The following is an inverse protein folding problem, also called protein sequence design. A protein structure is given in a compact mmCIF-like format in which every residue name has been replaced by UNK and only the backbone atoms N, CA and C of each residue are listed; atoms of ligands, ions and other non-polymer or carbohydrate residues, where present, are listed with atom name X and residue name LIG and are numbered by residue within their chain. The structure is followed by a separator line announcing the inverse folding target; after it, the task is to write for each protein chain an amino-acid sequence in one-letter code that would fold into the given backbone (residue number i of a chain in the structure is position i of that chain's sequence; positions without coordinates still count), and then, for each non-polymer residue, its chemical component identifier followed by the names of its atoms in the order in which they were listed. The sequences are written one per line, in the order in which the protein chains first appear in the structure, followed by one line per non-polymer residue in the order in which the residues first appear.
data_IF_434514677586
#
_entry.id   IF_434514677586
#
_cell.length_a   1.000
_cell.length_b   1.000
_cell.length_c   1.000
_cell.angle_alpha   90.00
_cell.angle_beta   90.00
_cell.angle_gamma   90.00
#
_symmetry.space_group_name_H-M   'P 1'
#
loop_
_entity.id
_entity.type
_entity.pdbx_description
1 polymer ?
#
# COMPACT_ATOMS: atom_id res chain seq x y z
N UNK A 1 -76.18 65.61 -26.32
CA UNK A 1 -75.50 64.33 -25.27
C UNK A 1 -74.21 63.88 -26.35
N UNK A 2 -73.23 64.28 -26.87
CA UNK A 2 -72.22 63.71 -27.74
C UNK A 2 -71.84 62.48 -26.47
N UNK A 3 -72.02 61.35 -27.16
CA UNK A 3 -71.05 60.07 -26.99
C UNK A 3 -69.88 60.01 -27.54
N UNK A 4 -68.67 59.94 -27.10
CA UNK A 4 -67.11 59.77 -27.34
C UNK A 4 -67.11 58.67 -27.52
N UNK A 5 -67.40 57.99 -29.10
CA UNK A 5 -66.54 56.49 -29.29
C UNK A 5 -65.71 56.49 -29.30
N UNK A 6 -64.70 55.53 -27.96
CA UNK A 6 -63.26 55.60 -28.06
C UNK A 6 -62.79 54.45 -29.17
N UNK A 7 -62.75 54.65 -30.42
CA UNK A 7 -62.21 52.80 -31.19
C UNK A 7 -60.42 52.50 -30.28
N UNK A 8 -61.04 51.33 -30.03
CA UNK A 8 -59.52 51.19 -30.02
C UNK A 8 -59.19 49.93 -31.31
N UNK A 9 -57.76 50.42 -31.34
CA UNK A 9 -57.34 49.93 -32.38
C UNK A 9 -57.41 48.35 -32.85
N UNK A 10 -58.09 47.63 -33.29
CA UNK A 10 -58.15 46.23 -33.43
C UNK A 10 -56.54 45.85 -33.81
N UNK A 11 -56.18 45.11 -33.32
CA UNK A 11 -54.41 44.13 -33.11
C UNK A 11 -55.16 43.54 -34.45
N UNK A 12 -54.56 44.12 -35.51
CA UNK A 12 -53.82 43.35 -36.84
C UNK A 12 -53.16 41.75 -36.31
N UNK A 13 -53.82 41.20 -36.93
CA UNK A 13 -53.05 39.24 -36.77
C UNK A 13 -51.41 39.76 -37.27
N UNK A 14 -50.60 40.36 -36.70
CA UNK A 14 -49.25 39.90 -36.68
C UNK A 14 -48.71 39.03 -36.13
N UNK A 15 -49.42 37.87 -36.25
CA UNK A 15 -49.29 36.74 -35.53
C UNK A 15 -47.79 35.51 -35.82
N UNK A 16 -46.64 36.61 -36.38
CA UNK A 16 -45.51 35.71 -37.01
C UNK A 16 -43.92 36.22 -36.44
N UNK A 17 -43.88 37.51 -36.62
CA UNK A 17 -42.87 38.68 -36.11
C UNK A 17 -42.48 38.51 -35.02
N UNK A 18 -43.46 38.46 -34.16
CA UNK A 18 -43.20 38.74 -33.04
C UNK A 18 -42.45 37.25 -31.94
N UNK A 19 -42.75 36.08 -32.43
CA UNK A 19 -41.96 34.83 -32.44
C UNK A 19 -40.18 34.89 -32.86
N UNK A 20 -40.13 35.66 -34.06
CA UNK A 20 -38.70 35.88 -34.82
C UNK A 20 -38.09 36.85 -33.92
N UNK A 21 -38.77 37.72 -33.35
CA UNK A 21 -38.13 38.77 -32.39
C UNK A 21 -37.96 38.35 -31.21
N UNK A 22 -38.54 37.50 -30.58
CA UNK A 22 -38.15 36.57 -29.50
C UNK A 22 -37.34 35.89 -29.45
N UNK A 23 -37.26 35.08 -30.48
CA UNK A 23 -36.04 33.42 -31.12
C UNK A 23 -34.62 34.70 -31.29
N UNK A 24 -34.87 35.70 -31.77
CA UNK A 24 -33.44 36.56 -31.88
C UNK A 24 -32.80 36.85 -30.76
N UNK A 25 -33.70 37.16 -29.94
CA UNK A 25 -33.52 37.88 -28.81
C UNK A 25 -32.86 36.62 -27.84
N UNK A 26 -33.54 35.63 -27.56
CA UNK A 26 -33.45 34.00 -27.00
C UNK A 26 -32.44 32.98 -27.18
N UNK A 27 -31.23 33.53 -28.88
CA UNK A 27 -30.48 32.66 -29.23
C UNK A 27 -29.32 33.59 -28.29
N UNK A 28 -28.74 34.56 -28.39
CA UNK A 28 -28.04 34.83 -27.54
C UNK A 28 -27.96 34.74 -26.22
N UNK A 29 -28.99 34.42 -25.68
CA UNK A 29 -29.00 33.87 -23.84
C UNK A 29 -28.87 32.04 -24.20
N UNK A 30 -29.24 31.57 -24.98
CA UNK A 30 -29.08 30.30 -24.58
C UNK A 30 -27.85 30.11 -25.15
N UNK A 31 -26.69 30.67 -25.54
CA UNK A 31 -25.45 30.49 -25.87
C UNK A 31 -24.45 31.05 -25.03
N UNK A 32 -24.66 32.21 -24.12
CA UNK A 32 -24.27 32.61 -22.53
C UNK A 32 -24.89 31.31 -21.72
N UNK A 33 -25.99 31.01 -21.75
CA UNK A 33 -26.44 29.82 -20.42
C UNK A 33 -25.70 28.80 -21.02
N UNK A 34 -25.33 28.59 -21.87
CA UNK A 34 -24.60 27.12 -22.20
C UNK A 34 -23.22 27.24 -22.24
N UNK A 35 -22.55 28.16 -22.21
CA UNK A 35 -21.45 28.43 -21.66
C UNK A 35 -20.89 28.51 -20.33
N UNK A 36 -21.90 29.08 -19.26
CA UNK A 36 -22.22 28.69 -17.94
C UNK A 36 -22.24 27.40 -17.73
N UNK A 37 -23.04 26.53 -18.39
CA UNK A 37 -22.93 24.94 -18.40
C UNK A 37 -21.77 24.25 -18.15
N UNK A 38 -21.08 24.55 -19.49
CA UNK A 38 -19.69 24.13 -19.34
C UNK A 38 -18.53 24.14 -18.14
N UNK A 39 -18.78 25.33 -17.80
CA UNK A 39 -17.60 25.62 -16.96
C UNK A 39 -18.10 25.47 -16.16
N UNK A 40 -19.36 24.98 -15.07
CA UNK A 40 -19.73 24.43 -14.22
C UNK A 40 -19.52 22.81 -14.33
N UNK A 41 -19.47 22.38 -15.25
CA UNK A 41 -19.21 20.91 -15.30
C UNK A 41 -17.81 20.12 -15.18
N UNK A 42 -17.01 21.20 -15.94
CA UNK A 42 -15.40 21.21 -15.65
C UNK A 42 -15.19 21.27 -14.17
N UNK A 43 -16.00 22.54 -13.74
CA UNK A 43 -15.14 22.87 -11.68
C UNK A 43 -16.28 21.49 -10.98
N UNK A 44 -17.13 20.82 -11.39
CA UNK A 44 -17.54 19.78 -10.84
C UNK A 44 -16.74 18.71 -11.10
N UNK A 45 -15.78 18.25 -12.27
CA UNK A 45 -15.05 17.18 -12.66
C UNK A 45 -13.66 17.66 -11.81
N UNK A 46 -13.35 18.97 -11.97
CA UNK A 46 -11.72 19.24 -11.37
C UNK A 46 -12.22 19.15 -9.17
N UNK A 47 -13.46 19.25 -8.62
CA UNK A 47 -13.52 18.91 -7.73
C UNK A 47 -13.86 17.92 -6.96
N UNK A 48 -14.69 17.21 -8.23
CA UNK A 48 -14.86 15.48 -7.90
C UNK A 48 -13.40 15.26 -7.59
N UNK A 49 -12.27 15.61 -8.75
CA UNK A 49 -10.99 14.84 -9.16
C UNK A 49 -9.83 15.05 -7.97
N UNK A 50 -9.91 16.43 -7.00
CA UNK A 50 -9.36 16.68 -5.79
C UNK A 50 -10.13 16.23 -4.43
N UNK A 51 -11.28 16.21 -4.66
CA UNK A 51 -11.89 14.88 -3.46
C UNK A 51 -10.96 14.27 -3.67
N UNK A 52 -11.41 13.10 -4.65
CA UNK A 52 -11.03 11.53 -4.81
C UNK A 52 -9.29 11.68 -4.50
N UNK A 53 -8.66 12.62 -4.76
CA UNK A 53 -7.04 12.71 -4.69
C UNK A 53 -6.46 12.79 -2.95
N UNK A 54 -7.59 13.75 -2.48
CA UNK A 54 -8.03 13.90 -0.87
C UNK A 54 -7.94 12.43 -0.15
N UNK A 55 -8.77 12.04 -0.36
CA UNK A 55 -9.52 10.41 0.35
C UNK A 55 -8.41 9.83 0.12
N UNK A 56 -7.80 9.54 -1.20
CA UNK A 56 -6.59 8.44 -1.11
C UNK A 56 -5.47 8.68 -0.65
N UNK A 57 -5.17 10.53 -0.21
CA UNK A 57 -3.82 10.57 0.84
C UNK A 57 -4.46 10.20 2.10
N UNK A 58 -5.65 10.71 2.64
CA UNK A 58 -6.45 10.04 3.96
C UNK A 58 -6.05 8.61 3.99
N UNK A 59 -6.26 7.93 3.14
CA UNK A 59 -6.18 6.75 3.65
C UNK A 59 -4.89 5.95 3.26
N UNK A 60 -4.06 7.08 2.42
CA UNK A 60 -2.64 6.14 2.90
C UNK A 60 -1.97 6.83 3.93
N UNK A 61 -2.46 7.71 4.59
CA UNK A 61 -1.89 8.57 5.85
C UNK A 61 -2.45 7.53 6.88
N UNK A 62 -3.73 6.67 7.19
CA UNK A 62 -4.26 5.76 7.79
C UNK A 62 -3.67 4.31 7.77
N UNK A 63 -2.79 4.16 6.62
CA UNK A 63 -2.13 3.00 6.29
C UNK A 63 -0.51 3.27 6.69
N UNK A 64 -0.47 3.89 6.85
CA UNK A 64 0.99 4.11 7.33
C UNK A 64 0.99 4.58 8.66
N UNK A 65 0.37 5.09 9.18
CA UNK A 65 -0.13 5.71 10.59
C UNK A 65 -0.40 3.71 11.54
N UNK A 66 -0.93 2.51 10.63
CA UNK A 66 -1.33 1.19 10.90
C UNK A 66 0.67 0.78 11.15
N UNK A 67 1.15 0.97 10.31
CA UNK A 67 1.77 0.46 10.14
C UNK A 67 2.70 0.99 11.45
N UNK A 68 3.10 1.89 11.80
CA UNK A 68 3.83 2.63 12.46
C UNK A 68 3.55 2.16 13.92
N UNK A 69 1.94 2.06 13.88
CA UNK A 69 1.20 1.55 15.18
C UNK A 69 1.96 -0.23 15.55
N UNK A 70 1.83 -1.05 14.69
CA UNK A 70 1.82 -2.30 14.58
C UNK A 70 3.93 -2.10 14.40
N UNK A 71 4.18 -1.22 14.38
CA UNK A 71 5.71 -1.62 14.60
C UNK A 71 6.08 -0.91 15.88
N UNK A 72 5.06 0.29 16.72
CA UNK A 72 5.01 0.38 17.89
C UNK A 72 4.97 -0.47 18.93
N UNK A 73 3.90 -1.49 19.14
CA UNK A 73 3.57 -2.87 19.76
C UNK A 73 4.47 -4.05 19.68
N UNK A 74 5.27 -4.09 18.83
CA UNK A 74 6.60 -5.32 18.72
C UNK A 74 7.39 -5.00 20.33
N UNK A 75 7.47 -5.66 20.97
CA UNK A 75 8.52 -5.89 22.23
C UNK A 75 10.27 -6.06 21.67
N UNK A 76 10.10 -6.94 20.59
CA UNK A 76 11.55 -7.25 20.00
C UNK A 76 11.42 -6.65 18.53
N UNK A 77 12.95 -6.64 18.00
CA UNK A 77 13.19 -6.62 16.33
C UNK A 77 12.26 -7.43 15.72
N UNK A 78 11.46 -7.34 15.11
CA UNK A 78 10.95 -8.21 14.02
C UNK A 78 12.03 -8.87 13.01
N UNK A 79 12.04 -10.13 12.60
CA UNK A 79 12.66 -10.67 11.48
C UNK A 79 12.01 -10.20 10.50
N UNK A 80 13.20 -9.55 9.70
CA UNK A 80 13.23 -9.17 8.47
C UNK A 80 13.31 -10.72 7.24
N UNK A 81 12.14 -11.01 6.66
CA UNK A 81 12.55 -12.24 5.64
C UNK A 81 11.99 -11.56 4.00
N UNK A 82 12.75 -12.38 3.42
CA UNK A 82 12.43 -12.44 1.52
C UNK A 82 11.23 -12.51 1.27
N UNK A 83 10.45 -13.15 2.17
CA UNK A 83 9.07 -13.39 1.89
C UNK A 83 7.93 -12.36 2.62
N UNK A 84 8.06 -11.67 3.54
CA UNK A 84 7.16 -10.68 4.55
C UNK A 84 6.82 -11.81 5.41
N UNK A 85 7.37 -12.74 6.06
CA UNK A 85 6.71 -13.61 7.04
C UNK A 85 6.56 -13.04 8.38
N UNK A 86 7.28 -12.09 8.91
CA UNK A 86 7.33 -11.52 9.90
C UNK A 86 6.85 -10.12 9.56
N UNK A 87 6.32 -9.56 8.40
CA UNK A 87 5.58 -8.52 8.64
C UNK A 87 6.76 -7.06 7.79
N UNK A 88 7.61 -7.85 8.10
CA UNK A 88 9.09 -6.88 7.60
C UNK A 88 9.54 -7.77 6.58
N UNK A 89 9.98 -6.86 5.48
CA UNK A 89 10.71 -7.02 4.16
C UNK A 89 12.26 -6.73 4.46
N UNK A 90 13.48 -7.60 3.99
CA UNK A 90 14.01 -7.39 3.66
C UNK A 90 14.86 -6.03 3.12
N UNK A 91 15.79 -5.30 3.26
CA UNK A 91 16.19 -4.41 2.17
C UNK A 91 16.23 -4.84 0.75
N UNK A 92 15.84 -4.11 -0.18
CA UNK A 92 16.48 -4.82 -1.96
C UNK A 92 15.74 -5.87 -2.56
N UNK A 93 14.78 -6.67 -1.48
CA UNK A 93 14.51 -8.19 -2.06
C UNK A 93 13.31 -7.27 -2.64
N UNK A 94 12.34 -6.34 -2.47
CA UNK A 94 11.11 -5.69 -2.88
C UNK A 94 11.44 -5.13 -4.19
N UNK A 95 10.96 -5.60 -4.95
CA UNK A 95 11.09 -5.14 -6.82
C UNK A 95 12.43 -6.13 -6.96
N UNK A 96 13.20 -6.79 -6.83
CA UNK A 96 14.53 -7.82 -7.36
C UNK A 96 13.68 -8.63 -8.87
N UNK A 97 12.17 -8.98 -8.63
CA UNK A 97 11.60 -9.23 -9.63
C UNK A 97 11.50 -8.36 -11.12
N UNK A 98 11.04 -7.01 -10.66
CA UNK A 98 10.67 -6.09 -11.37
C UNK A 98 11.66 -5.84 -12.53
N UNK A 99 11.41 -5.86 -13.73
CA UNK A 99 12.30 -5.14 -15.17
C UNK A 99 12.58 -4.36 -15.12
N UNK A 100 12.46 -3.12 -13.90
CA UNK A 100 12.59 -1.94 -14.53
C UNK A 100 13.66 -1.46 -12.74
N UNK A 101 14.83 -0.21 -13.19
CA UNK A 101 15.66 0.08 -12.69
C UNK A 101 15.08 1.25 -11.60
N UNK A 102 13.76 1.85 -11.34
CA UNK A 102 13.20 2.96 -11.01
C UNK A 102 12.76 2.17 -9.19
N UNK A 103 12.80 2.57 -8.08
CA UNK A 103 12.06 2.33 -7.03
C UNK A 103 10.76 1.48 -7.21
N UNK A 104 10.74 0.51 -6.18
CA UNK A 104 9.68 -0.80 -6.70
C UNK A 104 8.51 -0.13 -6.67
N UNK A 105 8.08 1.03 -5.63
CA UNK A 105 6.39 1.65 -5.23
C UNK A 105 6.66 2.08 -6.39
N UNK A 106 7.50 2.34 -7.66
CA UNK A 106 6.89 3.47 -8.26
C UNK A 106 7.54 3.12 -9.82
N UNK A 107 6.67 1.77 -9.72
CA UNK A 107 6.92 1.31 -11.46
C UNK A 107 5.81 0.57 -11.32
N UNK A 108 5.87 0.69 -13.12
CA UNK A 108 4.13 -0.44 -13.22
C UNK A 108 3.68 -1.61 -13.04
N UNK A 109 4.42 -2.05 -12.29
CA UNK A 109 4.43 -3.58 -11.87
C UNK A 109 3.62 -3.63 -10.86
N UNK A 110 4.08 -2.47 -10.04
CA UNK A 110 3.55 -2.54 -8.62
C UNK A 110 1.70 -1.66 -8.59
N UNK A 111 0.96 -2.88 -9.58
CA UNK A 111 -0.58 -2.10 -9.39
C UNK A 111 -1.17 -3.02 -8.12
N UNK A 112 -2.20 -2.84 -7.64
CA UNK A 112 -2.84 -3.28 -6.35
C UNK A 112 -3.24 -4.83 -5.98
N UNK A 113 -2.77 -5.36 -7.50
CA UNK A 113 -2.82 -7.08 -7.15
C UNK A 113 -1.43 -7.10 -6.46
N UNK A 114 -0.45 -6.78 -6.78
CA UNK A 114 0.60 -6.37 -6.21
C UNK A 114 0.65 -6.36 -5.00
N UNK A 115 0.19 -5.34 -4.22
CA UNK A 115 -0.05 -4.67 -2.79
C UNK A 115 -0.94 -5.62 -1.80
N UNK A 116 -2.17 -6.22 -3.09
CA UNK A 116 -2.75 -7.15 -2.12
C UNK A 116 -1.86 -8.43 -1.86
N UNK A 117 -0.80 -9.15 -2.38
CA UNK A 117 0.01 -10.19 -2.04
C UNK A 117 1.40 -9.84 -1.10
N UNK A 118 2.03 -8.37 -1.34
CA UNK A 118 3.05 -8.13 -0.48
C UNK A 118 2.36 -7.20 0.74
N UNK A 119 1.36 -6.26 0.91
CA UNK A 119 1.11 -5.39 1.45
C UNK A 119 0.10 -6.05 2.87
N UNK A 120 0.13 -5.13 3.90
CA UNK A 120 -0.86 -5.99 4.95
C UNK A 120 -1.83 -4.83 4.68
N UNK A 121 -2.90 -5.11 4.78
CA UNK A 121 -4.21 -4.52 4.48
C UNK A 121 -4.78 -3.53 5.80
N UNK A 122 -5.05 -1.96 5.82
CA UNK A 122 -6.26 -1.67 6.71
C UNK A 122 -7.62 -1.67 6.59
N UNK A 123 -8.11 -1.87 7.66
CA UNK A 123 -9.12 -2.77 7.76
C UNK A 123 -10.26 -1.57 7.06
N UNK A 124 -11.77 -2.00 6.11
CA UNK A 124 -12.69 -1.50 5.90
C UNK A 124 -13.14 -0.05 6.12
N UNK A 125 -12.26 0.98 5.40
CA UNK A 125 -13.05 2.17 5.22
C UNK A 125 -13.51 2.25 3.96
N UNK A 126 -15.48 2.23 4.40
CA UNK A 126 -16.43 1.72 3.76
C UNK A 126 -16.63 2.66 2.84
N UNK A 127 -15.53 3.59 3.05
CA UNK A 127 -16.04 5.46 1.29
C UNK A 127 -14.54 4.68 0.40
N UNK A 128 -13.59 3.85 0.61
CA UNK A 128 -12.73 3.11 -0.35
C UNK A 128 -13.06 2.73 -1.65
N UNK A 129 -12.38 2.27 -3.03
CA UNK A 129 -12.50 1.71 -3.70
C UNK A 129 -11.61 0.18 -3.47
N UNK A 130 -10.64 0.02 -2.79
CA UNK A 130 -10.14 -0.92 -2.13
C UNK A 130 -9.58 -0.69 -0.64
N UNK A 131 -9.28 -1.43 0.15
CA UNK A 131 -8.36 -1.33 1.37
C UNK A 131 -7.13 -0.52 1.33
N UNK A 132 -6.59 0.26 2.03
CA UNK A 132 -5.10 0.74 1.64
C UNK A 132 -3.99 -0.12 2.45
N UNK A 133 -3.36 -0.55 1.62
CA UNK A 133 -2.04 -1.27 2.16
C UNK A 133 -1.14 -0.35 2.76
N UNK A 134 -0.40 -1.21 3.61
CA UNK A 134 1.44 -0.92 3.63
C UNK A 134 1.95 -2.04 3.52
N UNK A 135 3.30 -1.57 3.26
CA UNK A 135 4.49 -2.17 3.34
C UNK A 135 5.66 -1.74 4.40
N UNK A 136 6.29 -3.16 5.17
CA UNK A 136 7.64 -2.79 5.80
C UNK A 136 8.79 -2.77 5.47
N UNK A 137 9.71 -2.35 5.32
CA UNK A 137 11.09 -2.05 5.27
C UNK A 137 11.79 -2.35 6.00
N UNK A 138 12.79 -3.10 6.35
CA UNK A 138 13.73 -2.93 7.31
C UNK A 138 15.26 -2.06 6.66
N UNK A 139 15.87 -0.98 6.90
CA UNK A 139 16.12 0.03 6.12
C UNK A 139 17.96 -0.02 6.69
N UNK A 140 18.09 0.22 7.94
CA UNK A 140 19.04 0.14 8.65
C UNK A 140 19.29 -0.21 10.35
N UNK A 141 20.35 -1.34 10.58
CA UNK A 141 19.92 -1.51 12.19
C UNK A 141 21.59 -0.67 12.71
N UNK A 142 21.25 0.14 13.56
CA UNK A 142 22.76 0.91 14.74
C UNK A 142 22.31 0.23 15.68
N UNK A 143 23.83 -0.46 16.19
CA UNK A 143 23.91 -1.00 17.24
C UNK A 143 25.10 -0.53 17.95
N UNK A 144 25.46 -0.03 19.20
CA UNK A 144 26.19 0.44 19.62
C UNK A 144 27.37 -0.59 20.14
N UNK A 145 27.60 -1.16 19.92
CA UNK A 145 28.40 -2.55 19.96
C UNK A 145 28.38 -3.37 20.94
N UNK A 146 28.80 -4.32 21.42
CA UNK A 146 28.36 -5.40 23.03
C UNK A 146 28.63 -4.44 24.12
N UNK A 147 28.67 -3.23 24.10
CA UNK A 147 28.85 -2.53 25.26
C UNK A 147 27.64 -3.01 26.45
N UNK A 148 27.59 -3.35 27.78
CA UNK A 148 27.00 -3.73 28.65
C UNK A 148 26.63 -2.95 29.49
N UNK A 149 25.90 -2.25 29.90
CA UNK A 149 25.57 -1.22 31.17
C UNK A 149 25.81 -2.21 32.34
N UNK A 150 25.79 -0.80 33.31
CA UNK A 150 26.45 -1.04 34.40
C UNK A 150 25.39 -2.20 35.73
N UNK A 151 23.81 -2.63 34.91
CA UNK A 151 23.20 -3.37 35.55
C UNK A 151 23.46 -4.67 34.64
N UNK A 152 24.30 -4.82 33.81
CA UNK A 152 24.44 -5.72 33.12
C UNK A 152 23.72 -6.12 31.46
N UNK A 153 22.59 -5.62 31.39
CA UNK A 153 21.87 -5.13 30.19
C UNK A 153 22.85 -4.99 29.24
N UNK A 154 22.58 -5.70 27.78
CA UNK A 154 22.91 -5.20 26.38
C UNK A 154 22.25 -4.22 26.11
N UNK A 155 23.24 -3.25 25.25
CA UNK A 155 22.93 -1.61 24.77
C UNK A 155 21.43 -2.39 23.51
N UNK A 156 20.59 -1.22 24.04
CA UNK A 156 19.71 -2.16 22.72
C UNK A 156 19.83 -1.36 21.90
N UNK A 157 19.26 -1.88 20.61
CA UNK A 157 19.61 -1.79 19.27
C UNK A 157 18.71 -0.81 18.32
N UNK A 158 19.03 0.25 18.02
CA UNK A 158 18.27 1.22 16.99
C UNK A 158 18.01 0.48 15.66
N UNK A 159 16.83 0.69 15.33
CA UNK A 159 16.54 -0.26 14.01
C UNK A 159 15.33 0.95 13.45
N UNK A 160 16.28 1.29 12.09
CA UNK A 160 15.64 2.21 11.22
C UNK A 160 14.56 1.57 10.20
N UNK A 161 13.67 1.42 9.78
CA UNK A 161 11.74 1.06 9.01
C UNK A 161 11.70 2.02 7.95
N UNK A 162 11.94 1.39 7.14
CA UNK A 162 11.15 2.47 6.10
C UNK A 162 9.56 1.74 5.60
N UNK A 163 8.77 2.25 5.78
CA UNK A 163 7.25 2.23 5.75
C UNK A 163 6.67 3.19 4.02
N UNK A 164 6.29 2.06 3.55
CA UNK A 164 5.71 2.24 2.45
C UNK A 164 4.26 2.44 2.17
N UNK A 165 3.27 3.13 2.33
CA UNK A 165 1.55 3.09 2.29
C UNK A 165 1.23 3.75 0.97
N UNK A 166 0.23 2.52 0.46
CA UNK A 166 -0.50 3.19 -0.34
C UNK A 166 -2.42 3.50 -0.24
N UNK A 167 -2.83 4.96 -1.08
CA UNK A 167 -4.16 5.10 -0.56
C UNK A 167 -5.08 4.65 -2.17
N UNK A 168 -5.96 4.50 -1.91
CA UNK A 168 -6.52 4.42 -3.28
C UNK A 168 -7.94 5.03 -3.28
N UNK A 169 -8.69 6.34 -3.76
CA UNK A 169 -9.52 6.85 -3.91
C UNK A 169 -10.91 5.91 -3.98
N UNK A 170 -11.88 7.01 -4.56
CA UNK A 170 -12.95 6.13 -4.81
C UNK A 170 -13.13 5.57 -6.23
N UNK A 171 -11.85 6.07 -6.85
CA UNK A 171 -11.63 5.85 -8.64
C UNK A 171 -10.02 4.53 -8.02
N UNK A 172 -10.01 3.70 -8.87
CA UNK A 172 -8.79 3.12 -8.51
C UNK A 172 -7.68 3.74 -9.46
N UNK A 173 -7.91 3.91 -9.82
CA UNK A 173 -7.05 4.91 -11.09
C UNK A 173 -5.87 6.19 -10.13
N UNK A 174 -6.79 6.54 -8.92
CA UNK A 174 -6.70 7.16 -8.12
C UNK A 174 -6.09 6.84 -6.73
N UNK A 175 -4.40 7.05 -7.19
CA UNK A 175 -3.71 6.27 -6.26
C UNK A 175 -2.62 7.62 -5.61
N UNK A 176 -2.54 7.31 -4.25
CA UNK A 176 -1.20 7.90 -3.97
C UNK A 176 -0.38 7.05 -2.71
N UNK A 177 1.03 7.27 -3.07
CA UNK A 177 1.79 6.63 -1.80
C UNK A 177 2.55 7.23 -0.99
N UNK A 178 2.77 7.12 0.15
CA UNK A 178 3.48 7.55 1.17
C UNK A 178 4.50 6.90 1.55
N UNK A 179 5.84 8.09 2.08
CA UNK A 179 6.72 6.47 2.50
C UNK A 179 7.10 7.70 4.05
N UNK A 180 7.24 7.20 5.02
CA UNK A 180 8.09 7.60 6.25
C UNK A 180 9.12 6.38 6.84
N UNK A 181 10.44 7.17 7.23
CA UNK A 181 11.11 6.46 8.11
C UNK A 181 11.46 6.77 9.51
N UNK A 182 10.26 4.97 10.68
CA UNK A 182 10.53 5.05 11.36
C UNK A 182 11.75 4.48 12.15
N UNK A 183 12.19 5.31 13.26
CA UNK A 183 13.51 5.10 13.90
C UNK A 183 13.08 4.27 15.31
N UNK A 184 13.49 2.91 16.07
CA UNK A 184 12.90 2.73 17.40
C UNK A 184 13.49 1.56 17.80
N UNK A 185 14.26 1.77 19.13
CA UNK A 185 14.64 1.44 19.89
C UNK A 185 14.54 -0.38 20.49
N UNK A 186 14.88 -1.52 20.19
CA UNK A 186 14.32 -2.74 20.60
C UNK A 186 15.72 -2.99 21.32
N UNK A 187 14.76 -3.79 22.59
CA UNK A 187 15.82 -4.75 23.24
C UNK A 187 16.71 -6.16 22.85
N UNK A 188 17.77 -5.87 22.96
CA UNK A 188 18.58 -7.05 22.25
C UNK A 188 18.36 -8.45 23.09
N UNK A 189 17.75 -9.44 22.98
CA UNK A 189 17.43 -10.75 23.04
C UNK A 189 19.04 -11.61 23.75
N UNK A 190 18.75 -11.69 25.03
CA UNK A 190 19.92 -12.82 25.23
C UNK A 190 20.16 -14.07 24.45
N UNK A 191 21.08 -14.07 24.36
CA UNK A 191 21.36 -15.55 23.03
C UNK A 191 20.84 -17.08 23.54
N UNK A 192 20.52 -17.03 24.91
CA UNK A 192 19.58 -18.56 25.75
C UNK A 192 18.16 -17.96 24.97
N UNK A 193 17.70 -16.94 24.67
CA UNK A 193 16.46 -17.01 24.26
C UNK A 193 16.10 -16.97 22.71
N UNK A 194 16.95 -16.88 21.80
CA UNK A 194 17.00 -17.87 20.54
C UNK A 194 16.20 -18.49 19.98
N UNK A 195 16.52 -19.66 21.08
CA UNK A 195 15.66 -20.90 20.79
C UNK A 195 14.92 -21.83 21.20
N UNK A 196 13.64 -20.47 21.19
CA UNK A 196 12.29 -20.65 21.98
C UNK A 196 11.56 -20.92 20.35
N UNK A 197 11.75 -20.57 19.42
CA UNK A 197 10.46 -20.30 18.45
C UNK A 197 10.84 -20.93 17.07
N UNK A 198 11.74 -22.52 16.74
CA UNK A 198 12.06 -23.17 15.80
C UNK A 198 11.45 -23.78 15.95
N UNK A 199 11.01 -24.85 17.27
CA UNK A 199 10.26 -25.90 17.23
C UNK A 199 8.74 -26.18 17.52
N UNK A 200 8.17 -24.93 17.33
CA UNK A 200 6.71 -24.83 17.93
C UNK A 200 5.73 -25.51 16.73
N UNK A 201 6.58 -24.81 15.44
CA UNK A 201 5.78 -25.09 14.45
C UNK A 201 5.68 -26.44 13.42
N UNK A 202 6.44 -27.35 14.20
CA UNK A 202 6.75 -28.65 13.32
C UNK A 202 6.10 -29.79 13.88
N UNK A 203 5.68 -29.53 15.65
CA UNK A 203 5.18 -30.16 16.51
C UNK A 203 3.33 -29.72 15.88
N UNK A 204 2.99 -29.46 15.55
CA UNK A 204 1.54 -28.84 15.11
C UNK A 204 1.27 -29.85 14.20
N UNK A 205 1.59 -30.54 13.23
CA UNK A 205 1.32 -31.43 12.28
C UNK A 205 1.09 -32.96 12.37
N UNK A 206 1.66 -33.53 13.95
CA UNK A 206 1.67 -34.70 13.92
C UNK A 206 0.82 -34.83 15.28
N UNK A 207 -0.17 -34.07 15.91
CA UNK A 207 -1.43 -34.40 16.60
C UNK A 207 -2.31 -34.66 16.21
N UNK A 208 -2.85 -35.02 14.40
CA UNK A 208 -3.87 -35.10 13.91
C UNK A 208 -4.40 -36.09 12.94
N UNK A 209 -3.73 -37.39 13.81
CA UNK A 209 -4.41 -38.24 12.77
C UNK A 209 -4.58 -39.94 13.40
N UNK A 210 -5.01 -40.59 14.37
CA UNK A 210 -5.24 -41.87 14.79
C UNK A 210 -7.07 -42.13 15.27
N UNK A 211 -7.44 -42.91 14.10
CA UNK A 211 -8.26 -43.92 14.50
C UNK A 211 -8.79 -44.56 13.18
N UNK A 212 -8.49 -45.97 12.90
CA UNK A 212 -8.94 -46.94 11.78
C UNK A 212 -8.14 -47.82 11.30
N UNK A 213 -8.65 -49.24 11.82
CA UNK A 213 -7.95 -50.34 11.48
C UNK A 213 -8.84 -51.01 10.49
N UNK A 214 -7.88 -51.54 9.30
CA UNK A 214 -8.52 -52.65 8.69
C UNK A 214 -7.40 -53.22 7.70
N UNK A 215 -7.17 -54.25 7.01
CA UNK A 215 -6.12 -55.12 7.00
C UNK A 215 -5.37 -55.06 5.57
N UNK A 216 -4.01 -55.26 4.92
CA UNK A 216 -3.70 -55.81 4.30
C UNK A 216 -3.82 -56.38 3.28
N UNK A 217 -3.49 -55.61 1.90
CA UNK A 217 -3.50 -56.40 0.72
C UNK A 217 -2.69 -55.49 -0.11
N UNK A 218 -1.02 -56.30 -0.67
CA UNK A 218 -1.19 -55.78 -1.95
C UNK A 218 -0.61 -54.69 -2.59
N UNK A 219 1.02 -54.89 -2.88
CA UNK A 219 1.33 -54.57 -4.47
C UNK A 219 2.15 -52.93 -5.05
N UNK A 220 3.52 -53.33 -4.98
CA UNK A 220 3.65 -52.59 -5.86
C UNK A 220 5.04 -51.62 -6.12
N UNK A 221 6.22 -52.31 -5.94
CA UNK A 221 7.54 -51.66 -6.40
C UNK A 221 7.91 -50.39 -6.99
N UNK A 222 8.59 -48.95 -6.34
CA UNK A 222 9.71 -49.07 -7.19
C UNK A 222 10.78 -48.02 -6.54
N UNK A 223 11.61 -48.27 -7.03
CA UNK A 223 13.58 -47.43 -6.70
C UNK A 223 13.50 -47.18 -5.75
N UNK A 224 14.44 -47.48 -5.17
CA UNK A 224 16.40 -47.30 -4.68
C UNK A 224 16.33 -46.22 -5.98
N UNK A 225 17.13 -44.77 -5.73
CA UNK A 225 19.11 -45.10 -5.68
C UNK A 225 19.30 -43.31 -4.74
N UNK A 226 20.22 -43.33 -3.78
CA UNK A 226 21.47 -42.72 -3.63
C UNK A 226 20.71 -41.82 -2.94
N UNK A 227 22.00 -41.76 -1.89
CA UNK A 227 22.61 -40.74 -1.64
C UNK A 227 22.80 -40.90 -0.12
N UNK A 228 24.72 -41.77 0.34
CA UNK A 228 25.28 -41.61 1.00
C UNK A 228 26.17 -40.79 0.42
N UNK A 229 26.34 -39.06 1.01
CA UNK A 229 27.77 -38.31 1.36
C UNK A 229 27.22 -37.08 2.45
N UNK A 230 27.27 -37.22 3.67
CA UNK A 230 27.74 -36.27 4.11
C UNK A 230 29.18 -35.47 3.75
N UNK A 231 29.15 -34.47 3.40
CA UNK A 231 30.17 -33.81 3.70
C UNK A 231 30.10 -32.49 4.60
N UNK A 232 30.91 -32.31 6.27
CA UNK A 232 31.25 -31.26 6.38
C UNK A 232 31.65 -30.16 5.61
N UNK A 233 31.69 -29.20 5.67
CA UNK A 233 32.66 -27.80 5.27
C UNK A 233 32.64 -26.43 6.34
N UNK A 234 33.47 -26.79 6.91
CA UNK A 234 33.88 -25.05 7.38
C UNK A 234 34.37 -24.73 5.94
N UNK A 235 34.18 -23.45 6.01
CA UNK A 235 34.96 -22.25 5.17
C UNK A 235 34.21 -21.22 5.61
N UNK A 236 34.76 -20.25 6.75
CA UNK A 236 36.37 -19.66 6.68
C UNK A 236 36.49 -18.38 5.43
N UNK A 237 36.87 -17.41 6.41
CA UNK A 237 37.20 -15.61 6.17
C UNK A 237 36.86 -15.26 4.83
N UNK A 238 36.65 -14.38 4.83
CA UNK A 238 37.03 -13.36 3.71
C UNK A 238 36.81 -11.96 4.38
N UNK A 239 37.75 -11.41 4.78
CA UNK A 239 37.74 -9.85 4.90
C UNK A 239 38.12 -9.41 3.79
N UNK A 240 36.66 -8.60 3.30
CA UNK A 240 37.11 -7.70 2.20
C UNK A 240 37.48 -6.34 2.90
N UNK A 241 39.16 -6.15 2.38
CA UNK A 241 38.93 -5.00 2.77
C UNK A 241 38.63 -3.54 1.52
N UNK A 242 38.10 -2.57 2.56
CA UNK A 242 37.26 -1.66 1.53
C UNK A 242 38.53 -0.26 2.07
N UNK A 243 39.26 0.16 0.83
CA UNK A 243 40.39 1.03 1.29
C UNK A 243 39.54 2.83 1.43
N UNK A 244 39.70 3.53 2.65
CA UNK A 244 39.07 4.89 2.54
C UNK A 244 40.13 5.40 1.69
N UNK A 245 39.31 6.10 -0.03
CA UNK A 245 39.82 7.18 -0.37
C UNK A 245 39.06 8.45 -0.19
N UNK A 246 39.78 9.29 -0.08
CA UNK A 246 39.67 10.60 0.68
C UNK A 246 39.16 11.06 -0.48
N UNK A 247 38.31 11.93 -0.94
CA UNK A 247 37.57 13.10 -1.58
C UNK A 247 38.59 14.37 -1.26
N UNK A 248 39.16 15.18 -2.68
CA UNK A 248 39.20 16.11 -3.12
C UNK A 248 37.87 16.71 -3.94
#
# INVERSE_FOLDING_TARGET
MLAVVIDFPRADKASGTTLVVCLLLLVPLLLLGVGTMESAVLGERMAANIEDRARAFDAAETALEAGEAWLRSQAVLPIASSEGAGGVWREGVLGQDLSDSRVWWDVSGTDVQWWESHGTAVGDVTSLAVPAHYVIEQYRLVSDGESVDVNGRLQPILAFHRITAIGIGRRVTTRVRLQSTFARRYERLNDDDQFVNVDSADRVVERGAVKGEGPLHSLGANLASRIGDTPTRRNNALFGRQSWRLLD
#
